data_IF_545824378677
#
_entry.id   IF_545824378677
#
_cell.length_a   1.000
_cell.length_b   1.000
_cell.length_c   1.000
_cell.angle_alpha   90.00
_cell.angle_beta   90.00
_cell.angle_gamma   90.00
#
_symmetry.space_group_name_H-M   'P 1'
#
loop_
_entity.id
_entity.type
_entity.pdbx_description
1 polymer ?
#
# COMPACT_ATOMS: atom_id res chain seq x y z
N UNK A 1 7.27 1.76 22.55
CA UNK A 1 6.81 3.67 22.12
C UNK A 1 6.17 2.48 20.77
N UNK A 2 5.55 3.92 20.38
CA UNK A 2 4.51 3.63 19.49
C UNK A 2 5.18 3.30 18.20
N UNK A 3 6.53 3.27 18.14
CA UNK A 3 7.04 2.87 17.13
C UNK A 3 7.32 1.36 17.08
N UNK A 4 7.46 0.87 18.35
CA UNK A 4 7.49 -0.42 18.43
C UNK A 4 6.01 -1.19 17.97
N UNK A 5 4.61 -0.41 18.44
CA UNK A 5 3.26 -0.99 17.80
C UNK A 5 3.46 -1.23 16.17
N UNK A 6 3.49 0.29 15.54
CA UNK A 6 3.46 0.47 14.55
C UNK A 6 4.23 -0.49 13.70
N UNK A 7 5.63 -0.98 14.14
CA UNK A 7 6.25 -2.19 13.07
C UNK A 7 5.98 -3.67 13.79
N UNK A 8 5.21 -3.93 15.23
CA UNK A 8 4.55 -4.74 15.48
C UNK A 8 3.45 -5.51 14.23
N UNK A 9 2.73 -4.15 14.09
CA UNK A 9 1.54 -4.26 13.20
C UNK A 9 1.59 -4.34 11.81
N UNK A 10 2.46 -3.64 11.46
CA UNK A 10 3.47 -3.95 9.47
C UNK A 10 3.53 -5.75 9.75
N UNK A 11 4.23 -6.07 10.78
CA UNK A 11 4.99 -7.41 10.99
C UNK A 11 3.95 -8.33 10.45
N UNK A 12 2.44 -8.08 11.00
CA UNK A 12 1.85 -8.79 11.66
C UNK A 12 0.64 -9.03 10.33
N UNK A 13 0.87 -7.69 9.46
CA UNK A 13 -0.04 -7.12 8.05
C UNK A 13 0.49 -7.77 6.82
N UNK A 14 1.85 -7.78 6.89
CA UNK A 14 2.67 -7.88 5.65
C UNK A 14 4.10 -8.58 5.82
N UNK A 15 4.02 -8.89 6.65
CA UNK A 15 5.46 -9.50 7.00
C UNK A 15 6.29 -9.05 7.86
N UNK A 16 7.59 -9.66 7.33
CA UNK A 16 9.12 -9.47 8.41
C UNK A 16 9.50 -8.42 7.04
N UNK A 17 10.29 -7.48 7.45
CA UNK A 17 11.42 -6.54 6.82
C UNK A 17 12.44 -7.84 6.64
N UNK A 18 12.94 -7.53 4.87
CA UNK A 18 13.99 -8.61 4.60
C UNK A 18 15.00 -7.70 4.63
N UNK A 19 16.05 -7.53 5.87
CA UNK A 19 16.93 -6.21 5.66
C UNK A 19 18.21 -6.71 5.18
N UNK A 20 18.37 -7.87 4.66
CA UNK A 20 19.30 -8.20 3.60
C UNK A 20 19.15 -8.36 2.51
N UNK A 21 18.00 -7.91 1.77
CA UNK A 21 17.22 -8.54 0.97
C UNK A 21 18.47 -7.44 -0.43
N UNK A 22 19.30 -7.81 -0.92
CA UNK A 22 20.06 -7.25 -2.22
C UNK A 22 19.32 -6.43 -3.52
N UNK A 23 18.85 -5.34 -3.55
CA UNK A 23 18.22 -4.68 -4.46
C UNK A 23 18.79 -4.40 -5.14
N UNK A 24 18.93 -3.95 -6.96
CA UNK A 24 19.66 -3.46 -7.54
C UNK A 24 19.07 -2.32 -7.20
N UNK A 25 19.55 -1.09 -8.42
CA UNK A 25 18.86 0.04 -8.70
C UNK A 25 17.61 0.45 -9.46
N UNK A 26 17.85 -0.23 -10.20
CA UNK A 26 16.81 -0.75 -11.53
C UNK A 26 15.66 -1.30 -10.70
N UNK A 27 16.01 -2.09 -9.98
CA UNK A 27 14.36 -3.15 -9.29
C UNK A 27 14.15 -1.86 -8.24
N UNK A 28 14.71 -1.10 -7.52
CA UNK A 28 14.59 -0.15 -6.57
C UNK A 28 13.72 0.93 -7.47
N UNK A 29 13.86 1.43 -8.11
CA UNK A 29 13.14 2.41 -9.25
C UNK A 29 11.86 2.10 -9.82
N UNK A 30 11.94 0.67 -9.61
CA UNK A 30 10.67 -0.03 -10.37
C UNK A 30 10.04 -0.12 -9.61
N UNK A 31 9.83 -0.42 -8.23
CA UNK A 31 9.33 -0.46 -7.10
C UNK A 31 8.87 0.71 -6.80
N UNK A 32 9.27 1.49 -6.92
CA UNK A 32 9.31 3.56 -6.16
C UNK A 32 7.88 3.57 -7.06
N UNK A 33 7.98 3.43 -8.78
CA UNK A 33 6.82 3.56 -9.52
C UNK A 33 5.90 2.88 -9.60
N UNK A 34 6.30 1.78 -8.95
CA UNK A 34 4.94 0.83 -8.73
C UNK A 34 3.97 1.18 -7.36
N UNK A 35 5.00 1.43 -6.46
CA UNK A 35 4.24 1.76 -5.10
C UNK A 35 3.66 3.05 -5.48
N UNK A 36 4.04 3.86 -6.22
CA UNK A 36 3.92 5.56 -6.83
C UNK A 36 2.70 5.92 -7.09
N UNK A 37 2.24 4.41 -7.89
CA UNK A 37 1.16 4.57 -8.78
C UNK A 37 -0.01 4.08 -8.10
N UNK A 38 0.16 3.44 -6.75
CA UNK A 38 -0.85 2.41 -6.15
C UNK A 38 -1.21 3.88 -5.35
N UNK A 39 -0.10 4.73 -4.87
CA UNK A 39 -0.64 5.59 -3.52
C UNK A 39 -1.13 7.53 -4.61
N UNK A 40 -0.69 7.25 -5.57
CA UNK A 40 -0.80 8.67 -6.40
C UNK A 40 -2.68 8.43 -6.76
N UNK A 41 -2.80 7.39 -7.21
CA UNK A 41 -4.22 6.86 -7.62
C UNK A 41 -5.44 6.62 -6.38
N UNK A 42 -4.79 6.08 -5.56
CA UNK A 42 -5.60 6.25 -3.96
C UNK A 42 -5.71 7.80 -3.38
N UNK A 43 -5.15 8.63 -3.93
CA UNK A 43 -5.26 9.66 -3.76
C UNK A 43 -5.63 10.79 -4.01
N UNK A 44 -6.02 10.45 -5.31
CA UNK A 44 -6.94 10.77 -6.29
C UNK A 44 -8.29 10.12 -6.35
N UNK A 45 -8.45 9.18 -6.14
CA UNK A 45 -9.86 8.77 -6.12
C UNK A 45 -10.82 8.77 -4.88
N UNK A 46 -12.21 9.76 -5.50
CA UNK A 46 -13.30 9.93 -4.35
C UNK A 46 -13.67 8.78 -4.14
N UNK A 47 -14.19 8.39 -2.71
CA UNK A 47 -14.65 7.53 -2.44
C UNK A 47 -14.08 6.24 -2.70
N UNK A 48 -12.64 6.57 -1.74
CA UNK A 48 -11.59 4.95 -1.80
C UNK A 48 -10.64 5.51 -0.60
N UNK A 49 -10.20 4.47 0.20
CA UNK A 49 -9.14 4.63 1.26
C UNK A 49 -7.70 5.51 1.38
N UNK A 50 -7.95 6.02 2.50
CA UNK A 50 -6.29 7.29 2.36
C UNK A 50 -5.30 6.38 2.76
N UNK A 51 -4.35 7.40 2.14
CA UNK A 51 -2.31 6.55 2.21
C UNK A 51 -2.50 6.97 3.30
N UNK A 52 -2.13 5.85 3.74
CA UNK A 52 -1.07 5.93 5.10
C UNK A 52 0.30 5.76 5.24
N UNK A 53 0.74 5.03 4.42
CA UNK A 53 2.05 4.79 4.51
C UNK A 53 2.40 4.33 3.11
N UNK A 54 3.68 4.64 2.38
CA UNK A 54 4.40 4.18 1.56
C UNK A 54 5.89 3.60 2.17
N UNK A 55 6.22 2.68 1.29
CA UNK A 55 7.78 2.10 1.43
C UNK A 55 8.21 1.26 0.41
N UNK A 56 9.40 1.63 -0.35
CA UNK A 56 9.99 0.57 -0.58
C UNK A 56 10.67 -0.48 -0.12
N UNK A 57 10.36 -0.65 1.06
CA UNK A 57 11.55 -1.59 1.32
C UNK A 57 10.87 -3.09 1.50
N UNK A 58 11.52 -3.99 1.35
CA UNK A 58 11.14 -5.00 1.05
C UNK A 58 10.59 -5.66 2.08
N UNK A 59 9.53 -6.45 2.50
CA UNK A 59 8.62 -6.91 3.38
C UNK A 59 8.04 -8.21 2.66
N UNK A 60 8.23 -9.80 3.49
CA UNK A 60 7.38 -10.62 3.36
C UNK A 60 7.88 -11.19 1.69
N UNK A 61 7.08 -11.05 0.58
CA UNK A 61 7.17 -11.42 -0.37
C UNK A 61 6.96 -10.43 -1.45
N UNK A 62 6.68 -9.07 -0.83
CA UNK A 62 6.51 -8.04 -1.57
C UNK A 62 7.59 -7.05 -1.77
N UNK A 63 7.99 -6.47 -2.91
CA UNK A 63 9.44 -5.81 -3.02
C UNK A 63 9.18 -4.65 -2.57
N UNK A 64 7.68 -4.09 -2.24
CA UNK A 64 7.51 -2.46 -1.51
C UNK A 64 5.72 -2.76 -0.94
N UNK A 65 5.52 -1.52 -0.36
CA UNK A 65 3.74 -1.60 -0.01
C UNK A 65 3.22 -0.32 -0.09
N UNK A 66 2.43 -0.53 -0.30
CA UNK A 66 1.35 1.46 -0.43
C UNK A 66 0.17 0.56 1.07
N UNK A 67 -0.16 1.27 1.91
CA UNK A 67 -0.70 1.15 3.11
C UNK A 67 -2.10 2.16 3.32
N UNK A 68 -3.08 1.25 2.83
CA UNK A 68 -4.42 2.30 3.06
C UNK A 68 -5.11 2.22 4.48
N UNK A 69 -5.58 3.29 4.76
CA UNK A 69 -6.40 3.35 5.79
C UNK A 69 -7.83 3.34 5.67
N UNK A 70 -8.30 2.20 5.94
CA UNK A 70 -10.10 2.33 6.02
C UNK A 70 -10.92 3.71 6.83
N UNK A 71 -11.90 4.18 6.19
CA UNK A 71 -12.51 5.05 7.20
C UNK A 71 -13.35 4.37 8.44
N UNK A 72 -14.08 5.20 9.16
CA UNK A 72 -14.09 4.51 10.39
C UNK A 72 -15.69 3.97 10.12
N UNK A 73 -16.87 4.15 9.14
CA UNK A 73 -17.82 4.37 8.58
C UNK A 73 -17.93 2.65 7.85
N UNK A 74 -16.64 2.73 7.19
CA UNK A 74 -16.28 1.40 6.12
C UNK A 74 -15.84 0.56 7.23
N UNK A 75 -15.00 0.72 8.74
CA UNK A 75 -15.04 -0.35 9.60
C UNK A 75 -16.21 -0.69 10.14
N UNK A 76 -16.91 0.23 10.17
CA UNK A 76 -17.99 0.15 11.41
C UNK A 76 -19.11 -0.89 10.68
N UNK A 77 -19.45 -0.26 9.20
CA UNK A 77 -20.50 -1.31 8.64
C UNK A 77 -19.90 -1.76 8.02
N UNK A 78 -19.48 -2.59 7.52
CA UNK A 78 -18.31 -3.72 6.86
C UNK A 78 -19.01 -3.27 5.16
N UNK A 79 -19.60 -2.15 5.31
CA UNK A 79 -20.48 -2.32 3.08
C UNK A 79 -19.77 -1.79 2.40
N UNK A 80 -19.60 -2.13 1.14
CA UNK A 80 -18.82 -1.24 0.05
C UNK A 80 -19.60 -0.59 -1.06
N UNK A 81 -19.37 0.55 -1.25
CA UNK A 81 -20.33 1.24 -2.28
C UNK A 81 -19.66 0.56 -3.93
N UNK A 82 -20.61 0.47 -4.88
CA UNK A 82 -20.14 0.43 -6.28
C UNK A 82 -18.77 0.89 -6.98
N UNK A 83 -19.15 2.58 -6.17
CA UNK A 83 -17.95 3.29 -6.41
C UNK A 83 -16.50 3.11 -6.14
N UNK A 84 -16.86 2.31 -4.44
CA UNK A 84 -15.49 2.12 -4.11
C UNK A 84 -14.96 1.24 -4.81
N UNK A 85 -15.64 0.04 -4.63
CA UNK A 85 -14.96 -1.49 -5.48
C UNK A 85 -14.54 -0.90 -6.69
N UNK A 86 -15.11 0.11 -7.63
CA UNK A 86 -14.88 0.20 -9.19
C UNK A 86 -12.90 0.88 -8.70
N UNK A 87 -12.83 1.97 -7.90
CA UNK A 87 -12.13 2.36 -7.92
C UNK A 87 -10.90 2.03 -6.70
N UNK A 88 -11.16 0.70 -6.01
CA UNK A 88 -10.50 -0.28 -5.47
C UNK A 88 -9.24 -1.12 -6.86
N UNK A 89 -10.21 -1.38 -7.93
CA UNK A 89 -9.82 -2.45 -8.70
C UNK A 89 -8.52 -1.20 -9.65
N UNK A 90 -9.16 0.07 -9.94
CA UNK A 90 -8.15 1.10 -10.43
C UNK A 90 -6.74 1.10 -9.56
N UNK A 91 -7.09 1.40 -8.37
CA UNK A 91 -6.05 1.29 -7.74
C UNK A 91 -5.15 0.38 -7.13
N UNK A 92 -5.78 -0.73 -7.41
CA UNK A 92 -5.02 -2.35 -7.79
C UNK A 92 -4.32 -2.54 -8.91
N UNK A 93 -4.61 -1.94 -9.77
CA UNK A 93 -4.06 -1.43 -11.08
C UNK A 93 -3.27 -0.95 -11.46
N UNK A 94 -2.86 0.51 -10.64
CA UNK A 94 -2.14 1.54 -10.70
C UNK A 94 -0.39 1.50 -10.62
N UNK A 95 -0.19 0.16 -10.07
CA UNK A 95 1.39 0.14 -9.73
C UNK A 95 1.69 -0.55 -11.16
N UNK A 96 0.90 -1.41 -11.77
CA UNK A 96 1.23 -1.42 -13.00
C UNK A 96 1.43 -0.70 -14.14
N UNK A 97 0.51 0.42 -14.32
CA UNK A 97 0.58 2.02 -15.10
C UNK A 97 1.72 2.32 -14.87
N UNK A 98 2.16 2.38 -13.81
CA UNK A 98 3.49 3.69 -13.68
C UNK A 98 4.83 3.47 -13.64
N UNK A 99 4.72 1.59 -13.98
CA UNK A 99 6.24 0.92 -13.89
C UNK A 99 6.66 0.26 -15.45
#
# INVERSE_FOLDING_TARGET
DQDDISNALERISIGLEKKDAVMSEKKRKLVAYHEAGHAILGALMNDFDVVAKISIVPRGPAGGVTIFMPSEERLNTGLYSKGFLKNRMCVALGGRLAE
#
